data_IF_610988694966
#
_entry.id   IF_610988694966
#
_cell.length_a   1.000
_cell.length_b   1.000
_cell.length_c   1.000
_cell.angle_alpha   90.00
_cell.angle_beta   90.00
_cell.angle_gamma   90.00
#
_symmetry.space_group_name_H-M   'P 1'
#
loop_
_entity.id
_entity.type
_entity.pdbx_description
1 polymer ?
#
# COMPACT_ATOMS: atom_id res chain seq x y z
N UNK A 1 4.62 -23.03 23.62
CA UNK A 1 5.53 -22.83 22.66
C UNK A 1 5.22 -23.29 20.96
N UNK A 2 4.49 -24.21 20.90
CA UNK A 2 4.11 -24.40 19.25
C UNK A 2 3.08 -22.99 18.93
N UNK A 3 2.18 -22.91 19.98
CA UNK A 3 1.37 -21.79 19.58
C UNK A 3 2.02 -20.27 18.90
N UNK A 4 3.36 -20.18 19.64
CA UNK A 4 4.05 -18.84 19.84
C UNK A 4 4.90 -19.25 18.13
N UNK A 5 5.47 -20.66 17.77
CA UNK A 5 6.18 -21.10 16.90
C UNK A 5 4.36 -20.90 15.55
N UNK A 6 3.88 -21.17 15.32
CA UNK A 6 2.80 -20.84 14.85
C UNK A 6 2.22 -19.50 14.41
N UNK A 7 2.08 -18.40 15.26
CA UNK A 7 1.79 -17.13 15.13
C UNK A 7 2.95 -16.65 14.44
N UNK A 8 4.37 -16.44 14.99
CA UNK A 8 5.79 -16.20 14.41
C UNK A 8 5.69 -16.62 12.63
N UNK A 9 5.57 -17.61 12.08
CA UNK A 9 5.61 -18.61 11.12
C UNK A 9 4.58 -17.55 10.36
N UNK A 10 3.69 -17.25 10.46
CA UNK A 10 2.38 -16.78 9.93
C UNK A 10 2.47 -15.27 9.84
N UNK A 11 3.34 -14.76 10.91
CA UNK A 11 3.16 -13.19 10.89
C UNK A 11 4.24 -13.02 9.62
N UNK A 12 5.34 -13.83 9.56
CA UNK A 12 6.68 -14.23 8.90
C UNK A 12 5.98 -13.84 7.10
N UNK A 13 5.00 -14.72 6.67
CA UNK A 13 4.49 -14.86 5.84
C UNK A 13 3.54 -14.19 5.59
N UNK A 14 2.83 -13.27 5.89
CA UNK A 14 1.99 -12.09 5.92
C UNK A 14 2.82 -10.79 5.71
N UNK A 15 3.76 -10.57 6.20
CA UNK A 15 4.76 -9.67 5.87
C UNK A 15 5.60 -9.77 5.05
N UNK A 16 5.62 -11.60 4.18
CA UNK A 16 6.28 -11.76 2.85
C UNK A 16 5.31 -10.99 1.90
N UNK A 17 4.07 -11.49 2.25
CA UNK A 17 2.62 -10.98 1.27
C UNK A 17 2.58 -9.49 0.84
N UNK A 18 2.94 -8.85 1.97
CA UNK A 18 2.85 -7.02 1.89
C UNK A 18 4.05 -6.83 1.07
N UNK A 19 5.34 -7.34 1.56
CA UNK A 19 6.65 -7.30 0.90
C UNK A 19 6.51 -7.84 -1.15
N UNK A 20 5.33 -8.15 -1.42
CA UNK A 20 5.00 -8.65 -2.77
C UNK A 20 4.07 -7.95 -2.88
N UNK A 21 3.32 -7.32 -2.52
CA UNK A 21 2.06 -6.19 -3.03
C UNK A 21 3.38 -4.83 -3.28
N UNK A 22 3.95 -4.87 -2.34
CA UNK A 22 4.80 -3.43 -2.46
C UNK A 22 5.80 -3.47 -4.25
N UNK A 23 5.94 -4.66 -4.35
CA UNK A 23 6.64 -5.31 -5.49
C UNK A 23 5.71 -4.74 -6.93
N UNK A 24 4.82 -5.66 -6.84
CA UNK A 24 3.56 -5.86 -7.92
C UNK A 24 3.19 -4.74 -7.68
N UNK A 25 2.47 -4.13 -7.01
CA UNK A 25 1.45 -2.75 -7.50
C UNK A 25 1.99 -1.17 -6.43
N UNK A 26 3.07 -1.04 -5.66
CA UNK A 26 3.40 0.02 -5.40
C UNK A 26 4.70 0.37 -6.03
N UNK A 27 4.93 0.34 -7.14
CA UNK A 27 6.04 1.26 -7.76
C UNK A 27 5.54 1.37 -8.80
N UNK A 28 6.97 1.87 -9.61
CA UNK A 28 6.66 2.82 -11.31
C UNK A 28 6.74 1.65 -12.40
N UNK A 29 6.16 2.34 -13.56
CA UNK A 29 5.61 1.39 -14.95
C UNK A 29 4.48 0.45 -14.71
N UNK A 30 4.17 0.91 -13.61
CA UNK A 30 2.55 -0.50 -13.52
C UNK A 30 1.29 -0.01 -14.00
N UNK A 31 1.34 1.43 -13.70
CA UNK A 31 -0.18 2.22 -13.58
C UNK A 31 -0.46 2.67 -15.16
N UNK A 32 -1.79 2.99 -15.23
CA UNK A 32 -1.63 4.18 -16.92
C UNK A 32 -0.92 5.05 -16.43
N UNK A 33 -0.95 5.74 -15.71
CA UNK A 33 0.07 6.95 -14.67
C UNK A 33 0.60 7.13 -13.52
N UNK A 34 2.22 7.55 -14.07
CA UNK A 34 2.77 7.57 -12.74
C UNK A 34 3.69 9.31 -13.02
N UNK A 35 3.41 9.64 -11.57
CA UNK A 35 3.92 10.71 -11.00
C UNK A 35 5.49 10.59 -10.25
N UNK A 36 6.29 11.66 -10.79
CA UNK A 36 7.55 11.60 -9.93
C UNK A 36 7.67 13.13 -8.52
N UNK A 37 7.69 12.65 -7.51
CA UNK A 37 8.07 13.93 -7.18
C UNK A 37 9.50 14.53 -6.79
N UNK A 38 9.61 15.70 -6.96
CA UNK A 38 10.66 16.66 -7.26
C UNK A 38 11.14 17.77 -6.68
N UNK A 39 11.95 18.12 -5.64
CA UNK A 39 12.13 18.78 -4.96
C UNK A 39 12.94 20.32 -5.77
N UNK A 40 12.87 20.52 -7.37
CA UNK A 40 13.06 21.53 -8.23
C UNK A 40 11.68 21.58 -9.05
N UNK A 41 11.55 22.45 -9.94
CA UNK A 41 10.64 22.57 -10.41
C UNK A 41 10.10 21.45 -11.29
N UNK A 42 8.97 20.97 -11.20
CA UNK A 42 8.50 20.01 -11.70
C UNK A 42 8.37 20.24 -13.11
N UNK A 43 8.45 19.18 -14.31
CA UNK A 43 8.28 18.83 -15.74
C UNK A 43 7.24 17.83 -15.64
N UNK A 44 7.43 17.39 -17.22
CA UNK A 44 5.87 16.55 -17.56
C UNK A 44 5.98 15.33 -17.05
N UNK A 45 5.14 14.89 -15.67
CA UNK A 45 5.07 13.76 -15.07
C UNK A 45 5.63 13.72 -14.14
N UNK A 46 5.89 14.94 -13.26
CA UNK A 46 6.55 15.11 -12.60
C UNK A 46 5.42 16.32 -11.74
N UNK A 47 5.89 16.16 -10.14
CA UNK A 47 5.07 17.07 -9.35
C UNK A 47 6.18 17.29 -8.17
N UNK A 48 5.71 18.39 -7.68
CA UNK A 48 6.50 19.29 -6.11
C UNK A 48 6.34 18.15 -4.51
N UNK A 49 7.37 18.34 -4.44
CA UNK A 49 7.02 16.82 -2.79
C UNK A 49 6.32 17.50 -2.50
N UNK A 50 5.44 16.87 -1.78
CA UNK A 50 4.66 17.54 -0.32
C UNK A 50 4.71 17.79 0.81
N UNK A 51 6.32 17.45 0.73
CA UNK A 51 7.12 17.48 1.77
C UNK A 51 8.07 19.12 1.60
N UNK A 52 8.11 20.09 0.45
CA UNK A 52 7.74 20.83 0.60
C UNK A 52 6.61 22.20 0.45
N UNK A 53 6.19 22.60 1.78
CA UNK A 53 4.69 23.15 2.53
C UNK A 53 4.80 24.55 1.83
N UNK A 54 5.64 25.20 0.78
CA UNK A 54 5.43 26.27 0.73
C UNK A 54 4.80 26.11 -1.22
N UNK A 55 5.04 25.38 -1.70
CA UNK A 55 5.03 25.15 -3.34
C UNK A 55 4.52 23.77 -3.78
N UNK A 56 4.26 23.01 -2.95
CA UNK A 56 3.27 21.81 -3.22
C UNK A 56 1.94 21.93 -3.08
N UNK A 57 0.95 21.18 -3.60
CA UNK A 57 -0.57 21.30 -3.69
C UNK A 57 -0.76 20.06 -3.51
N UNK A 58 -0.85 19.53 -2.61
CA UNK A 58 -1.44 17.85 -2.47
C UNK A 58 -2.77 17.88 -2.45
N UNK A 59 -3.78 18.70 -2.64
CA UNK A 59 -4.87 18.74 -2.42
C UNK A 59 -5.72 19.16 -4.25
N UNK A 60 -5.04 19.67 -4.50
CA UNK A 60 -5.00 19.42 -6.63
C UNK A 60 -4.33 18.37 -7.31
N UNK A 61 -3.12 18.17 -6.27
CA UNK A 61 -2.84 16.98 -6.96
C UNK A 61 -3.52 15.89 -6.63
N UNK A 62 -4.16 15.40 -5.99
CA UNK A 62 -5.52 14.09 -5.55
C UNK A 62 -6.58 14.35 -6.27
N UNK A 63 -6.86 15.47 -6.66
CA UNK A 63 -8.10 15.89 -7.34
C UNK A 63 -7.84 15.65 -8.99
N UNK A 64 -6.80 16.35 -9.71
CA UNK A 64 -6.22 15.83 -10.64
C UNK A 64 -6.33 14.35 -11.01
N UNK A 65 -5.94 13.62 -10.02
CA UNK A 65 -5.42 12.43 -10.43
C UNK A 65 -6.90 11.69 -10.19
N UNK A 66 -8.10 12.28 -9.43
CA UNK A 66 -9.54 11.58 -9.42
C UNK A 66 -10.08 11.95 -10.84
N UNK A 67 -9.68 12.67 -10.85
CA UNK A 67 -10.20 13.62 -12.57
C UNK A 67 -9.72 12.99 -13.51
N UNK A 68 -8.39 12.58 -13.53
CA UNK A 68 -7.61 11.33 -14.58
C UNK A 68 -8.04 9.84 -15.03
N UNK A 69 -8.61 9.15 -13.57
CA UNK A 69 -8.88 7.97 -13.58
C UNK A 69 -10.52 8.00 -13.66
N UNK A 70 -11.12 8.86 -13.54
CA UNK A 70 -12.43 9.14 -13.94
C UNK A 70 -13.14 9.45 -15.53
N UNK A 71 -12.61 10.27 -16.33
CA UNK A 71 -12.16 10.71 -17.23
C UNK A 71 -11.32 9.48 -18.22
N UNK A 72 -10.41 8.79 -18.04
CA UNK A 72 -10.19 7.76 -18.53
C UNK A 72 -10.75 6.17 -18.51
N UNK A 73 -11.36 6.03 -17.58
CA UNK A 73 -12.41 5.32 -17.09
C UNK A 73 -13.57 4.93 -17.43
N UNK A 74 -14.43 5.99 -16.66
CA UNK A 74 -15.50 6.57 -16.39
C UNK A 74 -15.99 5.72 -14.61
N UNK A 75 -14.88 5.56 -13.99
CA UNK A 75 -15.07 4.59 -12.83
C UNK A 75 -13.93 5.90 -11.48
N UNK A 76 -14.92 6.02 -10.74
CA UNK A 76 -14.10 6.75 -9.20
C UNK A 76 -13.43 6.20 -9.20
N UNK A 77 -12.50 7.00 -8.19
CA UNK A 77 -10.97 6.57 -6.92
C UNK A 77 -11.81 6.36 -6.14
N UNK A 78 -11.32 5.17 -5.36
CA UNK A 78 -12.08 4.73 -3.75
C UNK A 78 -11.15 4.30 -2.99
N UNK A 79 -9.77 4.17 -3.28
CA UNK A 79 -8.97 3.74 -2.20
C UNK A 79 -7.48 4.58 -2.53
N UNK A 80 -7.21 4.94 -1.77
CA UNK A 80 -6.34 5.86 -1.25
C UNK A 80 -5.34 4.97 -0.12
N UNK A 81 -4.02 4.64 -0.71
CA UNK A 81 -2.83 4.08 -0.01
C UNK A 81 -1.11 4.49 0.03
N UNK A 82 -1.11 4.95 1.38
CA UNK A 82 0.17 6.04 1.68
C UNK A 82 1.01 5.14 2.24
N UNK A 83 2.33 5.53 1.67
CA UNK A 83 3.57 5.45 2.85
C UNK A 83 3.53 5.74 4.24
N UNK A 84 4.12 5.42 5.28
CA UNK A 84 3.71 6.27 6.64
C UNK A 84 4.60 7.09 6.55
N UNK A 85 5.85 7.51 5.71
CA UNK A 85 6.21 8.76 5.20
C UNK A 85 5.62 10.07 4.71
N UNK A 86 5.10 9.55 3.57
CA UNK A 86 3.52 10.64 2.90
C UNK A 86 2.96 10.65 4.12
N UNK A 87 2.01 10.05 4.38
CA UNK A 87 0.88 10.23 5.20
C UNK A 87 1.65 11.51 6.38
N UNK A 88 2.96 10.84 6.76
CA UNK A 88 3.40 12.15 8.33
C UNK A 88 3.55 12.94 7.42
N UNK A 89 4.06 13.53 6.10
CA UNK A 89 4.23 15.00 5.89
C UNK A 89 2.65 15.58 5.67
N UNK A 90 1.92 14.89 4.77
CA UNK A 90 0.46 15.12 4.38
C UNK A 90 -0.33 15.78 5.42
N UNK A 91 -0.26 15.22 6.59
CA UNK A 91 -0.49 15.33 7.92
C UNK A 91 -0.06 16.68 8.75
N UNK A 92 1.04 16.92 8.33
CA UNK A 92 1.72 18.14 8.65
C UNK A 92 1.50 19.32 7.35
N UNK A 93 1.17 19.13 6.61
CA UNK A 93 1.20 20.63 5.30
C UNK A 93 0.06 21.16 5.89
N UNK A 94 0.52 22.49 5.48
CA UNK A 94 -0.60 23.86 5.94
C UNK A 94 -2.20 23.44 5.55
N UNK A 95 -2.04 23.18 4.00
CA UNK A 95 -3.26 23.57 3.16
C UNK A 95 -3.97 22.70 3.76
N UNK A 96 -3.61 21.18 4.21
CA UNK A 96 -4.52 20.49 4.91
C UNK A 96 -5.22 20.97 6.52
N UNK A 97 -3.83 21.41 7.44
CA UNK A 97 -4.20 21.93 8.57
C UNK A 97 -5.33 23.26 8.26
N UNK A 98 -5.07 24.20 7.69
CA UNK A 98 -6.14 25.22 7.62
C UNK A 98 -7.14 25.10 7.35
N UNK A 99 -7.49 23.89 6.45
CA UNK A 99 -8.86 23.36 6.02
C UNK A 99 -9.61 22.95 7.71
N UNK A 100 -9.11 22.23 8.29
CA UNK A 100 -9.47 21.56 9.28
C UNK A 100 -9.31 22.33 10.94
N UNK A 101 -8.10 23.61 10.74
CA UNK A 101 -8.83 24.42 11.46
C UNK A 101 -9.62 25.04 12.44
N UNK A 102 -10.86 25.42 11.31
CA UNK A 102 -11.97 25.89 11.95
C UNK A 102 -13.12 24.93 12.60
N UNK A 103 -12.89 23.25 11.80
CA UNK A 103 -13.54 22.74 11.97
C UNK A 103 -13.81 21.39 13.08
N UNK A 104 -12.78 21.40 13.69
CA UNK A 104 -11.75 20.41 14.43
C UNK A 104 -10.47 21.17 15.44
N UNK A 105 -10.65 20.45 16.41
CA UNK A 105 -9.36 20.79 17.00
C UNK A 105 -8.41 19.75 16.93
N UNK A 106 -8.85 18.57 16.49
CA UNK A 106 -8.34 17.10 16.81
C UNK A 106 -6.75 16.84 15.87
N UNK A 107 -6.15 16.15 16.24
CA UNK A 107 -4.99 15.86 14.87
C UNK A 107 -5.55 15.03 13.68
N UNK A 108 -5.23 15.20 12.55
CA UNK A 108 -5.38 14.62 11.33
C UNK A 108 -5.48 13.43 11.98
N UNK A 109 -6.46 12.43 11.14
CA UNK A 109 -5.94 11.29 11.00
C UNK A 109 -6.80 10.57 9.64
N UNK A 110 -6.29 9.39 9.36
CA UNK A 110 -7.01 8.76 8.12
C UNK A 110 -7.85 9.18 7.44
N UNK A 111 -9.19 9.02 8.22
CA UNK A 111 -10.23 9.27 8.02
C UNK A 111 -10.90 10.48 7.91
N UNK A 112 -10.02 11.34 8.22
CA UNK A 112 -9.69 13.22 8.21
C UNK A 112 -9.50 12.93 6.55
N UNK A 113 -8.63 12.61 6.08
CA UNK A 113 -7.72 12.70 5.09
C UNK A 113 -9.23 11.87 4.12
N UNK A 114 -9.24 11.31 4.44
CA UNK A 114 -10.68 10.22 3.51
C UNK A 114 -12.06 11.04 3.30
N UNK A 115 -12.22 11.37 4.25
CA UNK A 115 -13.63 12.69 4.44
C UNK A 115 -13.12 13.83 3.38
N UNK A 116 -11.81 14.32 3.83
CA UNK A 116 -11.33 15.62 2.75
C UNK A 116 -11.04 15.65 1.40
N UNK A 117 -10.84 14.53 1.02
CA UNK A 117 -10.21 13.97 -0.24
C UNK A 117 -11.87 13.63 -1.21
N UNK A 118 -12.70 12.96 -0.84
CA UNK A 118 -13.96 12.40 -0.62
C UNK A 118 -13.39 10.76 -1.25
N UNK A 119 -12.81 10.31 -0.42
CA UNK A 119 -12.07 8.78 -0.90
C UNK A 119 -12.86 7.89 0.31
N UNK A 120 -13.79 6.70 0.04
CA UNK A 120 -14.26 6.16 0.63
C UNK A 120 -13.21 5.36 1.75
N UNK A 121 -12.10 5.49 1.29
CA UNK A 121 -11.12 4.12 1.70
C UNK A 121 -9.35 5.08 1.37
N UNK A 122 -9.13 5.57 3.19
CA UNK A 122 -7.44 5.86 3.00
C UNK A 122 -6.59 4.98 3.89
N UNK A 123 -5.79 3.77 3.65
CA UNK A 123 -4.87 2.93 4.35
C UNK A 123 -3.59 3.49 4.13
N UNK A 124 -3.10 4.01 5.11
CA UNK A 124 -1.66 3.95 5.61
C UNK A 124 -0.52 2.61 6.33
N UNK A 125 0.07 2.23 5.25
CA UNK A 125 0.92 1.42 5.26
C UNK A 125 1.93 1.53 6.09
N UNK A 126 2.43 1.10 7.39
CA UNK A 126 3.76 0.84 8.32
C UNK A 126 4.81 -0.37 8.14
N UNK A 127 4.28 -1.17 7.20
CA UNK A 127 5.01 -2.51 7.27
C UNK A 127 6.39 -1.88 7.13
N UNK A 128 7.23 -2.76 8.15
CA UNK A 128 8.79 -2.63 7.85
C UNK A 128 9.47 -3.61 7.58
N UNK A 129 10.61 -3.32 6.70
CA UNK A 129 11.67 -4.59 6.22
C UNK A 129 13.16 -3.81 6.70
N UNK A 130 13.96 -5.51 7.30
CA UNK A 130 15.44 -5.16 7.42
C UNK A 130 15.93 -4.59 5.84
N UNK A 131 16.84 -3.84 5.43
CA UNK A 131 17.52 -3.01 4.45
C UNK A 131 19.07 -3.33 4.32
N UNK A 132 19.57 -4.03 5.52
CA UNK A 132 21.12 -4.65 5.47
C UNK A 132 21.14 -5.89 4.65
N UNK A 133 21.79 -6.39 4.41
CA UNK A 133 22.55 -7.95 4.23
C UNK A 133 22.34 -8.75 5.32
N UNK A 134 22.80 -9.98 5.19
CA UNK A 134 23.04 -11.37 6.77
C UNK A 134 24.17 -10.38 6.98
N UNK A 135 24.24 -10.95 8.22
CA UNK A 135 25.84 -10.54 9.27
C UNK A 135 25.97 -8.88 9.53
N UNK A 136 25.09 -8.54 8.51
CA UNK A 136 25.28 -6.55 8.93
C UNK A 136 24.81 -6.14 10.29
N UNK A 137 24.99 -4.54 10.66
CA UNK A 137 24.46 -3.70 11.75
C UNK A 137 22.86 -3.87 11.14
N UNK A 138 22.13 -4.31 12.17
CA UNK A 138 20.46 -4.05 11.04
C UNK A 138 20.43 -2.60 11.03
N UNK A 139 19.60 -2.46 9.84
CA UNK A 139 18.80 -1.64 8.85
C UNK A 139 17.74 -1.78 8.92
N UNK A 140 16.52 -0.88 8.90
CA UNK A 140 15.66 -1.02 8.71
C UNK A 140 15.01 0.25 8.04
N UNK A 141 14.06 -0.11 7.30
CA UNK A 141 13.20 0.98 6.62
C UNK A 141 11.92 0.40 5.99
N UNK A 142 10.74 1.46 5.57
CA UNK A 142 9.58 1.67 5.26
C UNK A 142 9.17 0.69 3.92
N UNK A 143 8.72 -0.55 4.13
CA UNK A 143 8.36 -1.36 2.94
C UNK A 143 7.89 -0.53 1.86
N UNK A 144 6.63 0.82 2.26
CA UNK A 144 6.03 0.83 0.83
C UNK A 144 6.79 2.71 0.85
N UNK A 145 7.96 2.96 1.66
CA UNK A 145 8.70 4.24 1.06
C UNK A 145 7.99 5.41 1.08
N UNK A 146 8.44 6.55 0.10
CA UNK A 146 8.09 7.50 0.41
C UNK A 146 6.84 8.29 -0.71
N UNK A 147 5.94 7.00 -1.17
CA UNK A 147 4.59 6.66 -2.45
C UNK A 147 3.67 6.93 -1.87
N UNK A 148 2.20 7.08 -3.00
CA UNK A 148 1.26 7.07 -2.86
C UNK A 148 0.52 6.31 -3.80
N UNK A 149 -0.30 5.38 -3.98
CA UNK A 149 -1.17 5.35 -4.99
C UNK A 149 -2.97 5.27 -4.75
N UNK A 150 -3.48 6.14 -5.87
CA UNK A 150 -4.51 6.02 -6.05
C UNK A 150 -5.15 4.94 -7.02
N UNK A 151 -6.56 4.32 -6.13
CA UNK A 151 -6.80 3.18 -7.30
C UNK A 151 -8.57 3.17 -7.25
N UNK A 152 -9.31 2.53 -7.89
CA UNK A 152 -10.65 1.88 -8.28
C UNK A 152 -10.36 0.44 -7.95
N UNK A 153 -10.95 0.46 -6.79
CA UNK A 153 -11.36 -1.39 -6.09
C UNK A 153 -12.49 -1.52 -6.46
N UNK A 154 -13.04 -2.89 -6.94
CA UNK A 154 -14.38 -3.49 -7.31
C UNK A 154 -14.64 -3.50 -5.49
N UNK A 155 -15.98 -3.66 -4.89
CA UNK A 155 -16.15 -4.04 -3.56
C UNK A 155 -16.62 -5.26 -3.63
N UNK A 156 -16.89 -5.79 -4.85
CA UNK A 156 -16.87 -7.37 -4.53
C UNK A 156 -16.19 -7.94 -5.83
N UNK A 157 -14.75 -8.89 -5.73
CA UNK A 157 -14.22 -9.64 -6.97
C UNK A 157 -15.48 -10.30 -7.52
N UNK A 158 -15.73 -9.78 -9.10
CA UNK A 158 -16.20 -10.37 -10.12
C UNK A 158 -15.27 -10.25 -11.42
N UNK A 159 -16.39 -11.24 -12.65
CA UNK A 159 -15.46 -11.62 -13.70
C UNK A 159 -15.75 -10.22 -14.84
N UNK A 160 -17.01 -9.26 -14.51
CA UNK A 160 -16.85 -8.36 -15.42
C UNK A 160 -17.25 -6.49 -14.64
N UNK A 161 -16.70 -6.80 -13.28
CA UNK A 161 -16.26 -5.76 -12.47
C UNK A 161 -15.12 -5.16 -12.62
N UNK A 162 -14.56 -4.38 -12.83
CA UNK A 162 -13.40 -3.18 -13.45
C UNK A 162 -13.16 -3.20 -11.83
N UNK A 163 -11.63 -3.46 -11.98
CA UNK A 163 -10.94 -3.16 -10.86
C UNK A 163 -9.62 -3.09 -11.13
N UNK A 164 -8.68 -1.74 -10.27
CA UNK A 164 -7.33 -1.77 -10.76
C UNK A 164 -6.27 -3.28 -10.77
N UNK A 165 -6.74 -3.93 -9.79
CA UNK A 165 -6.15 -5.15 -9.78
C UNK A 165 -6.94 -6.30 -8.81
N UNK A 166 -6.42 -7.47 -9.20
CA UNK A 166 -6.54 -8.63 -7.92
C UNK A 166 -5.41 -9.19 -7.32
N UNK A 167 -5.57 -9.78 -5.79
CA UNK A 167 -4.92 -11.02 -5.39
C UNK A 167 -5.15 -12.16 -5.75
N UNK A 168 -5.12 -13.08 -6.46
CA UNK A 168 -5.41 -14.71 -6.78
C UNK A 168 -5.04 -15.11 -5.52
N UNK A 169 -5.95 -15.88 -4.74
CA UNK A 169 -5.42 -17.68 -3.12
C UNK A 169 -5.72 -18.79 -3.89
N UNK A 170 -4.77 -19.48 -3.75
CA UNK A 170 -4.75 -20.88 -4.33
C UNK A 170 -5.90 -21.30 -2.52
N UNK A 171 -6.45 -21.71 -3.20
CA UNK A 171 -7.83 -21.86 -1.56
C UNK A 171 -7.38 -24.01 -1.34
N UNK A 172 -6.36 -24.67 -1.88
CA UNK A 172 -6.24 -25.68 -2.10
C UNK A 172 -4.74 -26.14 -1.75
N UNK A 173 -3.45 -25.02 -0.87
CA UNK A 173 -3.11 -25.22 -0.17
C UNK A 173 -2.61 -26.62 1.10
N UNK A 174 -2.03 -27.13 1.76
CA UNK A 174 -1.71 -27.86 2.62
C UNK A 174 -1.92 -27.37 4.18
N UNK A 175 -2.68 -28.07 4.96
CA UNK A 175 -3.35 -27.61 5.90
C UNK A 175 -4.54 -27.07 6.24
N UNK A 176 -4.97 -26.33 4.93
CA UNK A 176 -5.65 -25.07 4.93
C UNK A 176 -7.07 -25.41 3.77
N UNK A 177 -7.87 -26.40 4.30
CA UNK A 177 -9.39 -26.34 3.42
C UNK A 177 -10.38 -24.98 3.60
N UNK A 178 -10.35 -24.30 2.11
CA UNK A 178 -11.18 -23.02 2.29
C UNK A 178 -10.25 -21.84 2.51
N UNK A 179 -8.93 -21.83 3.43
CA UNK A 179 -8.39 -20.87 3.33
C UNK A 179 -6.80 -20.73 2.31
N UNK A 180 -6.98 -19.32 2.84
CA UNK A 180 -5.37 -18.73 2.08
C UNK A 180 -4.36 -19.17 2.29
N UNK A 181 -4.41 -19.03 3.64
CA UNK A 181 -2.93 -19.94 4.52
C UNK A 181 -3.46 -21.47 5.21
N UNK A 182 -2.31 -22.42 4.78
CA UNK A 182 -1.89 -23.20 5.43
C UNK A 182 -0.88 -23.87 6.61
N UNK A 183 -1.44 -24.26 7.63
CA UNK A 183 -0.98 -24.33 8.64
C UNK A 183 -0.99 -25.54 9.25
N UNK A 184 0.96 -26.68 9.03
CA UNK A 184 0.72 -27.89 9.32
C UNK A 184 2.16 -27.88 10.32
N UNK A 185 1.60 -29.08 11.31
CA UNK A 185 2.91 -29.14 12.18
C UNK A 185 2.82 -30.69 12.41
N UNK A 186 3.73 -31.15 11.87
CA UNK A 186 4.87 -32.83 11.88
C UNK A 186 5.68 -33.10 13.13
N UNK A 187 6.21 -34.11 13.53
CA UNK A 187 7.06 -34.43 13.98
C UNK A 187 8.07 -35.31 13.30
N UNK A 188 9.90 -34.91 13.39
CA UNK A 188 11.05 -35.26 12.73
C UNK A 188 11.57 -35.90 13.61
N UNK A 189 11.57 -36.91 13.87
CA UNK A 189 12.11 -37.85 14.26
C UNK A 189 13.55 -38.15 14.17
N UNK A 190 13.95 -37.53 12.85
CA UNK A 190 15.61 -37.66 12.88
C UNK A 190 15.81 -36.77 13.91
N UNK A 191 15.51 -35.45 13.97
CA UNK A 191 16.00 -34.51 15.05
C UNK A 191 15.53 -34.72 16.13
N UNK A 192 14.50 -35.29 16.35
CA UNK A 192 13.38 -35.00 17.77
C UNK A 192 12.91 -34.05 18.02
N UNK A 193 12.27 -33.13 16.89
CA UNK A 193 11.81 -31.72 17.56
C UNK A 193 10.64 -31.90 16.49
N UNK A 194 9.66 -30.93 16.33
CA UNK A 194 8.37 -30.61 16.01
C UNK A 194 8.91 -29.28 15.11
N UNK A 195 8.21 -29.82 13.60
CA UNK A 195 8.48 -28.66 12.70
C UNK A 195 6.98 -28.28 12.54
N UNK A 196 7.02 -26.68 12.26
CA UNK A 196 6.17 -26.03 12.38
C UNK A 196 5.84 -25.56 10.45
N UNK A 197 5.30 -25.46 9.90
CA UNK A 197 5.08 -25.15 8.38
C UNK A 197 3.98 -24.34 8.26
N UNK A 198 3.90 -22.75 7.31
CA UNK A 198 3.14 -22.39 6.82
C UNK A 198 3.26 -21.97 5.48
N UNK A 199 2.46 -22.07 4.62
CA UNK A 199 1.81 -22.20 3.12
C UNK A 199 1.38 -21.35 2.71
N UNK A 200 1.53 -20.59 1.63
CA UNK A 200 0.14 -19.41 1.00
C UNK A 200 1.00 -19.80 -0.39
N UNK A 201 -0.34 -19.66 -1.31
CA UNK A 201 0.09 -19.35 -2.73
C UNK A 201 -0.56 -18.11 -3.42
N UNK A 202 -0.08 -17.13 -3.61
CA UNK A 202 -1.03 -16.23 -4.00
C UNK A 202 0.07 -15.33 -5.64
N UNK A 203 -1.03 -15.00 -6.26
CA UNK A 203 -0.18 -14.00 -7.50
C UNK A 203 -1.18 -12.56 -7.54
N UNK A 204 -0.68 -12.09 -7.88
CA UNK A 204 -0.90 -10.48 -7.19
C UNK A 204 -0.76 -10.31 -9.09
N UNK A 205 -2.27 -9.45 -9.85
CA UNK A 205 -1.86 -8.96 -10.96
C UNK A 205 -3.04 -7.65 -10.96
N UNK A 206 -2.42 -6.65 -12.22
CA UNK A 206 -2.65 -5.57 -12.45
C UNK A 206 -3.91 -5.95 -13.20
N UNK A 207 -5.38 -5.53 -13.47
CA UNK A 207 -6.41 -5.90 -14.06
C UNK A 207 -6.72 -4.82 -15.26
N UNK A 208 -6.88 -3.28 -14.98
CA UNK A 208 -6.81 -2.19 -14.92
C UNK A 208 -5.70 -1.26 -14.40
N UNK A 209 -4.78 -1.27 -15.69
CA UNK A 209 -3.15 -0.31 -15.31
C UNK A 209 -4.09 1.45 -15.02
N UNK A 210 -5.02 1.86 -15.81
CA UNK A 210 -5.86 3.15 -15.81
C UNK A 210 -6.81 2.95 -14.98
N UNK A 211 -7.24 2.53 -14.07
CA UNK A 211 -7.86 2.62 -12.81
C UNK A 211 -6.72 3.05 -11.48
N UNK A 212 -5.41 2.87 -12.03
CA UNK A 212 -4.74 3.08 -10.44
C UNK A 212 -3.76 4.35 -11.50
N UNK A 213 -3.20 5.23 -10.23
CA UNK A 213 -2.55 6.52 -10.58
C UNK A 213 -1.54 6.44 -8.99
N UNK A 214 0.03 6.37 -9.89
CA UNK A 214 0.96 6.16 -8.17
C UNK A 214 1.57 7.27 -8.62
N UNK A 215 2.02 7.76 -7.42
CA UNK A 215 3.28 8.45 -7.10
C UNK A 215 4.31 8.14 -6.38
N UNK A 216 4.78 7.91 -6.96
CA UNK A 216 6.69 8.06 -6.45
C UNK A 216 7.68 9.21 -5.74
N UNK A 217 8.53 8.93 -4.77
CA UNK A 217 9.33 9.86 -4.01
C UNK A 217 8.53 11.26 -3.54
N UNK A 218 7.53 10.82 -3.50
CA UNK A 218 5.96 12.39 -3.26
C UNK A 218 6.38 13.14 -1.99
N UNK A 219 7.55 12.34 -1.03
CA UNK A 219 8.28 13.22 -0.18
C UNK A 219 9.57 13.09 0.13
N UNK A 220 10.15 13.92 0.71
CA UNK A 220 11.99 14.18 0.69
C UNK A 220 12.07 13.07 1.75
#
# INVERSE_FOLDING_TARGET
PLSEATEFVTHRLLLRRELQFVSDFFTTGVWGTDITGVSGAPSSGQTKQWSDYTSSDPINDIEEAKSDILSNTGMEANTLVLGYETFRQLKNHPDLVDRIKYTSSQTITADMIAAMFDIPRVLVAKAVKATNNEGAAGAYGFAYGKGALLTHVAPSPGLLTPSAGYTFSWTGVSGGIGSTIGVSSFRMESLKAERVEAEMAFDNKVIGSDLGYFWSSIVA
#
